data_IF_221489590495
#
_entry.id   IF_221489590495
#
_cell.length_a   1.000
_cell.length_b   1.000
_cell.length_c   1.000
_cell.angle_alpha   90.00
_cell.angle_beta   90.00
_cell.angle_gamma   90.00
#
_symmetry.space_group_name_H-M   'P 1'
#
loop_
_entity.id
_entity.type
_entity.pdbx_description
1 polymer ?
#
# COMPACT_ATOMS: atom_id res chain seq x y z
N UNK A 1 3.65 28.47 -13.53
CA UNK A 1 2.00 28.25 -14.15
C UNK A 1 2.56 26.68 -14.46
N UNK A 2 2.97 26.42 -15.17
CA UNK A 2 3.06 24.65 -15.14
C UNK A 2 2.71 23.69 -13.87
N UNK A 3 3.88 23.85 -13.34
CA UNK A 3 3.51 22.63 -12.17
C UNK A 3 2.16 22.96 -10.89
N UNK A 4 1.54 24.37 -11.54
CA UNK A 4 0.02 24.57 -10.49
C UNK A 4 -0.64 23.48 -11.59
N UNK A 5 -0.90 24.17 -12.93
CA UNK A 5 -2.08 23.03 -13.59
C UNK A 5 -1.41 21.66 -13.82
N UNK A 6 -0.13 21.14 -13.95
CA UNK A 6 -0.11 19.53 -13.37
C UNK A 6 -0.60 18.83 -11.99
N UNK A 7 -0.47 19.88 -11.09
CA UNK A 7 -1.14 19.62 -9.55
C UNK A 7 -2.70 19.96 -9.62
N UNK A 8 -3.06 20.70 -10.31
CA UNK A 8 -5.00 20.80 -10.86
C UNK A 8 -5.56 19.44 -11.39
N UNK A 9 -4.39 18.81 -12.46
CA UNK A 9 -5.16 17.91 -13.42
C UNK A 9 -4.67 17.09 -12.47
N UNK A 10 -3.79 16.72 -11.48
CA UNK A 10 -3.30 15.81 -10.78
C UNK A 10 -5.09 15.57 -9.61
N UNK A 11 -5.36 16.59 -9.33
CA UNK A 11 -6.66 16.58 -8.38
C UNK A 11 -7.96 16.11 -9.50
N UNK A 12 -8.21 15.95 -10.72
CA UNK A 12 -9.22 16.01 -11.53
C UNK A 12 -9.28 14.32 -11.26
N UNK A 13 -8.67 13.33 -10.91
CA UNK A 13 -8.36 11.77 -11.00
C UNK A 13 -9.57 12.33 -9.07
N UNK A 14 -10.74 12.72 -10.05
CA UNK A 14 -11.95 12.16 -8.96
C UNK A 14 -11.91 10.78 -8.31
N UNK A 15 -11.53 10.71 -7.32
CA UNK A 15 -12.02 9.36 -6.94
C UNK A 15 -13.41 9.23 -6.75
N UNK A 16 -13.69 8.41 -8.04
CA UNK A 16 -14.75 8.41 -8.43
C UNK A 16 -15.59 7.17 -7.01
N UNK A 17 -16.19 7.87 -6.16
CA UNK A 17 -16.92 6.72 -5.19
C UNK A 17 -17.96 6.98 -6.00
N UNK A 18 -17.94 5.50 -6.99
CA UNK A 18 -19.30 4.72 -7.61
C UNK A 18 -20.55 4.81 -6.72
N UNK A 19 -21.76 5.06 -6.83
CA UNK A 19 -22.68 4.72 -6.07
C UNK A 19 -23.34 3.60 -6.05
N UNK A 20 -22.97 3.16 -7.18
CA UNK A 20 -23.51 1.51 -7.54
C UNK A 20 -22.66 0.80 -8.35
N UNK A 21 -21.87 0.20 -7.55
CA UNK A 21 -20.77 -0.60 -7.47
C UNK A 21 -21.79 -2.56 -7.13
N UNK A 22 -21.99 -2.80 -8.52
CA UNK A 22 -22.92 -4.35 -8.99
C UNK A 22 -21.89 -5.16 -8.49
N UNK A 23 -20.67 -5.35 -7.57
CA UNK A 23 -19.65 -6.18 -6.89
C UNK A 23 -19.98 -6.28 -5.36
N UNK A 24 -20.51 -7.69 -5.08
CA UNK A 24 -21.33 -8.34 -3.90
C UNK A 24 -20.44 -8.15 -2.76
N UNK A 25 -18.75 -7.70 -3.35
CA UNK A 25 -18.16 -7.91 -1.97
C UNK A 25 -17.90 -6.10 -1.81
N UNK A 26 -18.25 -5.18 -2.54
CA UNK A 26 -17.78 -3.72 -2.22
C UNK A 26 -18.28 -3.49 -0.64
N UNK A 27 -17.41 -2.99 -0.04
CA UNK A 27 -17.20 -2.68 1.25
C UNK A 27 -17.47 -1.41 1.81
N UNK A 28 -18.24 -0.68 2.13
CA UNK A 28 -18.36 0.94 2.36
C UNK A 28 -16.62 1.58 2.38
N UNK A 29 -16.94 3.02 1.47
CA UNK A 29 -15.99 3.40 1.62
C UNK A 29 -14.61 4.08 2.92
N UNK A 30 -13.26 3.40 2.85
CA UNK A 30 -12.81 4.34 4.32
C UNK A 30 -12.52 5.68 4.36
N UNK A 31 -13.69 5.71 5.58
CA UNK A 31 -13.76 7.36 5.70
C UNK A 31 -12.53 7.86 7.11
N UNK A 32 -12.54 8.61 7.55
CA UNK A 32 -12.16 8.51 9.13
C UNK A 32 -10.41 9.60 8.94
N UNK A 33 -10.01 8.53 8.43
CA UNK A 33 -8.27 8.74 8.30
C UNK A 33 -7.80 10.00 7.92
N UNK A 34 -8.43 10.87 7.11
CA UNK A 34 -8.40 11.90 6.43
C UNK A 34 -8.41 13.32 7.33
N UNK A 35 -9.44 13.12 8.25
CA UNK A 35 -9.57 13.77 9.33
C UNK A 35 -7.95 14.06 10.71
N UNK A 36 -7.69 12.29 10.80
CA UNK A 36 -6.33 12.39 11.55
C UNK A 36 -5.49 13.85 11.23
N UNK A 37 -4.99 14.66 12.17
CA UNK A 37 -3.41 15.27 12.09
C UNK A 37 -2.12 14.63 11.48
N UNK A 38 -1.69 15.16 10.61
CA UNK A 38 -0.17 14.68 10.39
C UNK A 38 0.77 14.33 11.16
N UNK A 39 1.48 13.23 11.58
CA UNK A 39 1.73 12.73 12.87
C UNK A 39 3.37 12.35 12.56
N UNK A 40 4.69 12.67 13.27
CA UNK A 40 5.72 11.85 13.24
C UNK A 40 5.42 9.91 13.37
N UNK A 41 6.16 9.27 12.81
CA UNK A 41 6.20 7.84 12.01
C UNK A 41 6.07 7.44 13.67
N UNK A 42 6.62 7.97 14.74
CA UNK A 42 6.53 6.53 15.40
C UNK A 42 5.21 6.80 16.35
N UNK A 43 4.84 8.43 16.46
CA UNK A 43 3.22 8.94 17.71
C UNK A 43 2.09 8.02 16.38
N UNK A 44 2.90 8.13 15.07
CA UNK A 44 1.44 7.50 13.82
C UNK A 44 1.25 6.17 14.41
N UNK A 45 2.36 4.81 14.00
CA UNK A 45 1.66 3.86 14.72
C UNK A 45 1.65 3.19 16.33
N UNK A 46 1.23 3.96 17.07
CA UNK A 46 0.82 3.91 18.90
C UNK A 46 0.35 3.23 18.25
N UNK A 47 -0.92 3.80 18.11
CA UNK A 47 -2.13 2.43 17.76
C UNK A 47 -2.13 0.66 17.93
N UNK A 48 -0.64 1.25 16.71
CA UNK A 48 -0.37 -0.68 16.07
C UNK A 48 0.29 -1.38 17.06
N UNK A 49 1.06 -0.77 18.41
CA UNK A 49 1.49 -1.98 18.91
C UNK A 49 1.21 -2.80 19.09
N UNK A 50 -0.67 -3.22 19.75
CA UNK A 50 -1.18 -4.51 20.06
C UNK A 50 -1.45 -5.14 19.26
N UNK A 51 -1.15 -4.79 17.74
CA UNK A 51 -1.80 -5.54 16.64
C UNK A 51 -0.04 -5.68 15.61
N UNK A 52 0.27 -5.04 15.81
CA UNK A 52 1.96 -5.87 14.46
C UNK A 52 3.11 -6.10 16.18
N UNK A 53 3.48 -7.21 15.56
CA UNK A 53 4.77 -7.43 16.32
C UNK A 53 6.09 -6.71 16.10
N UNK A 54 6.61 -5.96 17.63
CA UNK A 54 7.60 -5.68 17.34
C UNK A 54 7.20 -4.04 16.73
N UNK A 55 6.40 -3.57 16.28
CA UNK A 55 5.86 -2.57 15.37
C UNK A 55 7.34 -0.95 15.81
N UNK A 56 7.60 -0.77 17.30
CA UNK A 56 8.16 0.60 17.61
C UNK A 56 9.88 -0.03 16.93
N UNK A 57 10.33 -1.00 17.29
CA UNK A 57 11.78 -1.41 17.21
C UNK A 57 11.57 -1.38 15.44
N UNK A 58 11.01 -2.06 14.51
CA UNK A 58 10.52 -1.09 12.60
C UNK A 58 10.30 -0.13 12.42
N UNK A 59 10.04 0.47 13.14
CA UNK A 59 9.81 2.21 13.35
C UNK A 59 11.40 2.99 13.25
N UNK A 60 11.86 2.63 14.48
CA UNK A 60 13.53 3.05 14.03
C UNK A 60 14.47 2.39 13.30
N UNK A 61 14.42 1.38 12.58
CA UNK A 61 14.95 0.86 11.44
C UNK A 61 14.44 2.00 10.34
N UNK A 62 13.50 1.96 10.33
CA UNK A 62 12.84 2.89 8.99
C UNK A 62 12.99 4.09 9.05
N UNK A 63 13.54 4.51 10.28
CA UNK A 63 13.74 6.54 10.52
C UNK A 63 14.97 5.94 10.03
N UNK A 64 16.39 5.52 10.74
CA UNK A 64 17.32 5.00 10.65
C UNK A 64 18.28 4.88 9.46
N UNK A 65 17.69 4.37 8.37
CA UNK A 65 17.52 4.04 6.94
C UNK A 65 16.96 4.76 5.68
N UNK A 66 16.33 5.87 6.34
CA UNK A 66 15.68 7.37 5.82
C UNK A 66 16.89 8.34 5.73
N UNK A 67 16.80 9.12 4.72
CA UNK A 67 17.33 10.41 4.75
C UNK A 67 16.87 11.73 5.80
N UNK A 68 17.28 11.85 6.64
CA UNK A 68 17.37 13.12 7.83
C UNK A 68 16.53 14.19 6.34
N UNK A 69 16.82 14.24 5.37
CA UNK A 69 16.61 15.48 4.77
C UNK A 69 16.29 14.72 2.63
N UNK A 70 14.88 14.18 2.64
CA UNK A 70 14.46 13.36 1.25
C UNK A 70 14.46 14.56 0.49
N UNK A 71 15.70 14.19 -0.78
CA UNK A 71 15.42 15.58 -1.93
C UNK A 71 14.13 15.24 -3.04
N UNK A 72 12.97 14.26 -2.59
CA UNK A 72 11.71 14.17 -3.23
C UNK A 72 10.52 15.13 -2.66
N UNK A 73 11.07 16.08 -1.82
CA UNK A 73 10.26 17.05 -0.90
C UNK A 73 8.94 16.09 0.18
N UNK A 74 9.47 14.75 0.27
CA UNK A 74 9.19 14.45 1.56
C UNK A 74 9.54 14.94 2.55
N UNK A 75 9.04 14.60 4.05
CA UNK A 75 9.99 15.01 4.88
C UNK A 75 10.44 13.41 5.40
N UNK A 76 11.42 13.06 6.66
CA UNK A 76 11.61 11.95 6.65
C UNK A 76 10.69 10.93 7.17
N UNK A 77 9.81 11.59 8.09
CA UNK A 77 8.57 10.56 8.32
C UNK A 77 7.80 10.44 7.54
N UNK A 78 7.72 10.80 6.38
CA UNK A 78 7.21 10.46 5.31
C UNK A 78 7.58 9.39 4.43
N UNK A 79 9.25 9.42 4.34
CA UNK A 79 9.64 8.55 3.65
C UNK A 79 10.17 7.45 3.93
N UNK A 80 10.32 7.20 5.58
CA UNK A 80 10.46 6.54 6.18
C UNK A 80 8.72 5.51 6.53
N UNK A 81 8.01 6.10 6.18
CA UNK A 81 6.07 5.38 6.50
C UNK A 81 6.16 4.50 5.40
N UNK A 82 7.06 4.81 4.09
CA UNK A 82 6.76 4.41 2.90
C UNK A 82 8.08 3.17 2.68
N UNK A 83 9.58 3.30 3.50
CA UNK A 83 10.02 2.41 3.62
C UNK A 83 9.47 1.20 4.55
N UNK A 84 8.86 1.56 6.12
CA UNK A 84 8.23 0.61 6.84
C UNK A 84 7.05 -0.33 6.31
N UNK A 85 6.47 0.30 5.34
CA UNK A 85 5.28 -0.20 4.33
C UNK A 85 6.24 -1.36 3.63
N UNK A 86 7.23 -1.15 2.42
CA UNK A 86 7.86 -2.15 1.71
C UNK A 86 9.01 -3.03 2.57
N UNK A 87 8.79 -2.90 3.71
CA UNK A 87 10.15 -3.82 3.78
C UNK A 87 9.56 -4.83 5.02
N UNK A 88 10.36 -6.08 4.81
CA UNK A 88 10.13 -7.22 5.01
C UNK A 88 10.56 -7.84 6.57
N UNK A 89 9.62 -8.71 7.19
CA UNK A 89 9.93 -8.84 8.77
C UNK A 89 10.42 -10.23 8.59
N UNK A 90 11.51 -10.51 9.60
CA UNK A 90 12.36 -11.65 9.62
C UNK A 90 11.60 -12.27 10.50
N UNK A 91 12.32 -13.81 10.71
CA UNK A 91 11.74 -14.34 11.84
C UNK A 91 10.20 -15.09 11.37
N UNK A 92 9.52 -14.89 10.48
CA UNK A 92 8.13 -15.62 10.39
C UNK A 92 7.18 -14.67 10.56
N UNK A 93 7.48 -13.62 11.11
CA UNK A 93 6.56 -12.50 11.71
C UNK A 93 6.02 -12.14 10.20
N UNK A 94 4.24 -11.55 10.67
CA UNK A 94 4.04 -10.70 9.37
C UNK A 94 4.01 -9.28 9.76
N UNK A 95 4.89 -8.85 8.41
CA UNK A 95 4.97 -7.46 8.49
C UNK A 95 4.28 -6.84 8.04
N UNK A 96 4.24 -5.35 8.20
CA UNK A 96 2.82 -4.52 8.38
C UNK A 96 1.95 -4.21 7.27
N UNK A 97 2.61 -4.54 6.12
CA UNK A 97 1.90 -4.31 4.99
C UNK A 97 1.30 -5.53 4.54
N UNK A 98 1.54 -6.68 5.41
CA UNK A 98 0.37 -7.80 5.12
C UNK A 98 -0.50 -7.69 6.31
N UNK A 99 -0.24 -7.13 7.07
CA UNK A 99 -1.36 -7.26 8.24
C UNK A 99 -2.28 -6.00 7.76
N UNK A 100 -1.70 -4.92 7.49
CA UNK A 100 -2.43 -3.99 6.71
C UNK A 100 -3.21 -3.98 5.49
N UNK A 101 -3.10 -4.63 4.60
CA UNK A 101 -3.74 -4.83 3.17
C UNK A 101 -4.52 -6.42 3.25
N UNK A 102 -4.27 -7.27 4.55
CA UNK A 102 -5.83 -7.87 5.18
C UNK A 102 -6.83 -7.05 5.86
N UNK A 103 -6.69 -6.14 6.59
CA UNK A 103 -7.20 -5.25 7.24
C UNK A 103 -7.82 -4.32 6.46
N UNK A 104 -6.96 -3.73 5.15
CA UNK A 104 -8.17 -3.36 4.11
C UNK A 104 -9.04 -4.00 3.58
N UNK A 105 -9.22 -5.44 3.30
CA UNK A 105 -10.12 -6.02 2.72
C UNK A 105 -11.16 -6.60 3.59
N UNK A 106 -11.27 -6.32 4.84
CA UNK A 106 -11.97 -6.33 5.60
C UNK A 106 -13.47 -5.96 5.58
N UNK A 107 -14.59 -6.69 5.74
CA UNK A 107 -15.90 -5.35 5.59
C UNK A 107 -16.07 -4.61 6.96
N UNK A 108 -15.25 -5.68 7.88
CA UNK A 108 -15.10 -4.46 9.26
C UNK A 108 -14.55 -2.82 9.15
N UNK A 109 -15.39 -2.03 9.20
CA UNK A 109 -14.33 -0.96 8.85
C UNK A 109 -14.04 -0.35 10.46
N UNK A 110 -14.36 -0.92 11.31
CA UNK A 110 -13.83 -0.75 12.81
C UNK A 110 -12.65 -0.91 13.20
N UNK A 111 -12.09 -2.42 11.94
CA UNK A 111 -10.70 -2.82 12.77
C UNK A 111 -9.67 -1.77 11.89
N UNK A 112 -9.89 -0.93 10.74
CA UNK A 112 -9.32 0.34 10.48
C UNK A 112 -8.96 1.28 11.41
N UNK A 113 -9.90 1.37 12.75
CA UNK A 113 -9.57 2.93 13.22
C UNK A 113 -8.26 2.85 13.95
N UNK A 114 -7.57 1.96 14.26
CA UNK A 114 -6.07 2.13 14.82
C UNK A 114 -5.22 2.22 13.45
N UNK A 115 -5.41 2.19 12.56
CA UNK A 115 -4.47 2.17 11.35
C UNK A 115 -4.90 3.84 11.01
N UNK A 116 -5.85 4.45 10.99
CA UNK A 116 -6.01 5.67 10.50
C UNK A 116 -4.96 7.25 10.42
N UNK A 117 -4.13 6.92 11.61
CA UNK A 117 -3.00 7.79 11.72
C UNK A 117 -1.80 7.50 10.89
N UNK A 118 -1.53 6.08 10.97
CA UNK A 118 -0.44 5.78 9.87
C UNK A 118 -1.13 6.24 8.20
N UNK A 119 -2.29 5.75 8.36
CA UNK A 119 -2.56 5.83 6.75
C UNK A 119 -2.59 7.06 6.30
N UNK A 120 -3.10 8.02 7.30
CA UNK A 120 -2.55 9.67 7.24
C UNK A 120 -1.21 10.14 6.41
N UNK A 121 -0.29 9.45 7.39
CA UNK A 121 0.64 9.69 7.30
C UNK A 121 1.51 9.03 5.87
N UNK A 122 1.26 7.64 5.76
CA UNK A 122 1.35 6.87 4.02
C UNK A 122 0.63 7.74 2.90
N UNK A 123 -0.61 8.16 3.45
CA UNK A 123 -1.30 8.26 1.98
C UNK A 123 -1.13 9.72 1.18
N UNK A 124 -0.79 10.48 2.62
CA UNK A 124 -0.05 11.80 2.28
C UNK A 124 1.59 11.95 1.74
N UNK A 125 2.36 10.98 2.08
CA UNK A 125 3.88 10.74 1.38
C UNK A 125 3.40 10.17 0.18
N UNK A 126 2.34 9.49 -0.15
CA UNK A 126 2.50 8.55 -1.72
C UNK A 126 1.63 9.70 -2.58
N UNK A 127 1.25 11.01 -2.13
CA UNK A 127 0.34 11.76 -2.91
C UNK A 127 1.31 12.97 -3.26
N UNK A 128 2.61 12.84 -2.66
CA UNK A 128 3.55 13.70 -2.95
C UNK A 128 4.58 13.43 -4.08
N UNK A 129 4.99 12.39 -3.77
CA UNK A 129 5.58 11.63 -4.94
C UNK A 129 5.15 11.52 -6.46
N UNK A 130 5.70 12.02 -7.71
CA UNK A 130 5.74 11.84 -8.64
C UNK A 130 5.00 10.51 -9.03
N UNK A 131 4.16 10.58 -9.49
CA UNK A 131 3.53 9.65 -10.63
C UNK A 131 4.14 9.05 -11.84
N UNK A 132 4.72 8.03 -11.69
CA UNK A 132 5.30 7.27 -12.78
C UNK A 132 4.79 7.48 -14.22
N UNK A 133 5.15 7.73 -15.36
CA UNK A 133 4.57 7.61 -16.82
C UNK A 133 3.76 6.45 -16.63
N UNK A 134 2.60 6.46 -17.67
CA UNK A 134 2.21 4.99 -17.66
C UNK A 134 2.75 4.28 -18.49
N UNK A 135 3.06 3.19 -17.75
CA UNK A 135 3.71 2.13 -18.18
C UNK A 135 2.93 1.07 -18.18
N UNK A 136 3.51 -0.16 -18.30
CA UNK A 136 2.78 -1.94 -17.74
C UNK A 136 4.11 -2.29 -17.11
N UNK A 137 3.07 -2.71 -15.61
CA UNK A 137 3.34 -3.02 -14.23
C UNK A 137 2.78 -4.73 -14.26
N UNK A 138 3.63 -5.31 -13.23
CA UNK A 138 3.40 -6.97 -13.08
C UNK A 138 3.22 -7.18 -11.58
N UNK A 139 2.29 -7.71 -11.52
CA UNK A 139 2.23 -7.75 -9.77
C UNK A 139 1.81 -9.92 -9.95
N UNK A 140 2.75 -10.27 -8.70
CA UNK A 140 2.63 -11.72 -8.81
C UNK A 140 1.63 -12.10 -7.61
N UNK A 141 1.32 -12.49 -7.49
CA UNK A 141 0.00 -13.51 -6.59
C UNK A 141 0.03 -14.92 -6.84
N UNK A 142 0.27 -15.63 -5.60
CA UNK A 142 0.69 -17.24 -5.58
C UNK A 142 -1.17 -17.84 -5.57
N UNK A 143 -1.91 -16.48 -5.92
CA UNK A 143 -3.16 -17.66 -5.97
C UNK A 143 -3.46 -17.57 -7.74
N UNK A 144 -4.62 -18.45 -8.56
CA UNK A 144 -5.30 -18.63 -9.55
C UNK A 144 -6.13 -17.31 -8.75
N UNK A 145 -6.50 -16.16 -9.45
CA UNK A 145 -7.39 -15.05 -9.15
C UNK A 145 -8.34 -14.93 -10.41
N UNK A 146 -7.87 -15.52 -11.63
CA UNK A 146 -8.88 -15.63 -12.86
C UNK A 146 -10.67 -15.85 -12.54
N UNK A 147 -10.84 -17.07 -11.57
CA UNK A 147 -12.21 -17.00 -11.38
C UNK A 147 -13.03 -15.70 -10.66
N UNK A 148 -11.83 -14.78 -10.00
CA UNK A 148 -12.25 -13.39 -9.06
C UNK A 148 -12.34 -12.86 -10.29
N UNK A 149 -11.92 -12.11 -11.65
CA UNK A 149 -11.88 -11.49 -11.94
C UNK A 149 -12.40 -11.86 -13.53
N UNK A 150 -13.53 -11.48 -13.63
CA UNK A 150 -14.15 -12.35 -15.42
C UNK A 150 -14.04 -10.89 -15.85
N UNK A 151 -14.23 -11.18 -17.87
CA UNK A 151 -13.56 -9.76 -18.27
C UNK A 151 -15.12 -9.41 -18.75
N UNK A 152 -14.59 -7.88 -18.22
CA UNK A 152 -15.64 -6.42 -18.19
C UNK A 152 -15.80 -6.42 -16.69
N UNK A 153 -15.69 -6.57 -15.94
CA UNK A 153 -16.29 -6.29 -14.52
C UNK A 153 -15.04 -5.24 -13.90
N UNK A 154 -15.71 -4.16 -13.27
CA UNK A 154 -15.20 -3.42 -12.64
C UNK A 154 -14.75 -4.42 -10.83
N UNK A 155 -13.71 -4.15 -10.75
CA UNK A 155 -13.14 -4.43 -9.41
C UNK A 155 -12.44 -3.28 -8.64
N UNK A 156 -12.80 -3.43 -7.01
CA UNK A 156 -11.97 -2.36 -6.35
C UNK A 156 -11.10 -3.25 -5.42
N UNK A 157 -9.90 -2.91 -5.67
CA UNK A 157 -8.60 -3.38 -5.12
C UNK A 157 -8.42 -2.43 -3.59
N UNK A 158 -8.94 -2.76 -2.36
CA UNK A 158 -9.27 -2.03 -1.61
C UNK A 158 -7.53 -2.29 -0.71
N UNK A 159 -6.61 -3.20 -1.02
CA UNK A 159 -5.09 -3.28 -0.62
C UNK A 159 -4.63 -2.92 -1.54
N UNK A 160 -3.46 -2.22 -1.22
CA UNK A 160 -2.36 -1.26 -1.49
C UNK A 160 -2.01 -1.97 -2.56
N UNK A 161 -1.41 -2.30 -3.69
CA UNK A 161 -0.89 -3.16 -4.71
C UNK A 161 0.55 -2.49 -5.19
N UNK A 162 1.55 -3.27 -4.43
CA UNK A 162 2.78 -3.38 -4.92
C UNK A 162 3.00 -3.89 -6.45
N UNK A 163 3.69 -3.26 -7.06
CA UNK A 163 3.82 -3.83 -8.84
C UNK A 163 5.15 -3.63 -9.02
N UNK A 164 6.04 -4.54 -10.16
CA UNK A 164 7.32 -4.15 -10.42
C UNK A 164 7.00 -3.94 -12.28
N UNK A 165 7.86 -3.05 -12.30
CA UNK A 165 8.11 -2.83 -14.10
C UNK A 165 8.76 -4.01 -14.68
N UNK A 166 9.96 -5.00 -14.09
CA UNK A 166 10.60 -5.40 -14.03
C UNK A 166 9.95 -6.95 -13.84
N UNK A 167 9.84 -7.85 -14.75
CA UNK A 167 9.50 -9.49 -14.95
C UNK A 167 10.27 -10.07 -13.97
N UNK A 168 11.75 -10.41 -14.33
CA UNK A 168 12.30 -10.90 -13.45
C UNK A 168 12.43 -11.40 -12.34
N UNK A 169 11.74 -9.75 -10.88
CA UNK A 169 11.58 -9.74 -9.79
C UNK A 169 10.21 -10.32 -9.50
N UNK A 170 9.46 -11.10 -10.50
CA UNK A 170 8.34 -12.66 -10.13
C UNK A 170 9.39 -13.79 -9.86
N UNK A 171 9.87 -13.91 -10.60
CA UNK A 171 10.60 -14.99 -11.10
C UNK A 171 11.21 -15.65 -9.33
N UNK A 172 11.40 -14.83 -8.40
CA UNK A 172 11.52 -15.05 -7.00
C UNK A 172 10.61 -15.94 -6.15
N UNK A 173 10.56 -16.79 -5.12
CA UNK A 173 9.79 -17.56 -4.67
C UNK A 173 8.92 -17.01 -3.91
N UNK A 174 9.48 -15.53 -3.77
CA UNK A 174 8.78 -14.63 -2.35
C UNK A 174 7.27 -14.02 -3.00
N UNK A 175 7.65 -14.04 -4.29
CA UNK A 175 6.19 -13.10 -5.55
C UNK A 175 5.25 -14.33 -5.72
N UNK A 176 5.59 -15.30 -6.52
CA UNK A 176 4.89 -16.50 -7.16
C UNK A 176 4.92 -17.54 -6.24
N UNK A 177 5.09 -18.02 -5.42
CA UNK A 177 5.11 -19.69 -4.70
C UNK A 177 6.29 -20.62 -5.64
N UNK A 178 6.56 -21.37 -5.30
CA UNK A 178 6.76 -23.09 -6.40
C UNK A 178 5.94 -22.56 -7.12
N UNK A 179 5.94 -22.52 -8.41
CA UNK A 179 5.47 -23.23 -9.69
C UNK A 179 5.05 -24.33 -9.38
N UNK A 180 3.90 -24.44 -9.61
CA UNK A 180 3.34 -25.91 -9.84
C UNK A 180 3.25 -26.28 -11.03
N UNK A 181 3.93 -25.57 -12.09
CA UNK A 181 4.30 -26.12 -13.31
C UNK A 181 5.52 -26.45 -13.68
N UNK A 182 5.94 -27.08 -13.90
CA UNK A 182 7.17 -28.01 -14.89
C UNK A 182 7.81 -27.23 -15.10
N UNK A 183 8.93 -26.66 -14.63
CA UNK A 183 9.80 -25.94 -16.07
C UNK A 183 9.95 -26.78 -16.79
N UNK A 184 9.72 -26.89 -17.92
CA UNK A 184 9.90 -27.74 -19.32
C UNK A 184 11.28 -27.57 -19.27
N UNK A 185 12.13 -28.68 -19.16
CA UNK A 185 13.61 -28.80 -20.01
C UNK A 185 13.63 -28.27 -21.33
N UNK A 186 14.25 -27.66 -21.60
CA UNK A 186 14.81 -27.75 -22.89
C UNK A 186 15.05 -28.66 -23.90
#
# INVERSE_FOLDING_TARGET
MSQYIELQARRENARLVIPDSKDPKAVDPITGYAQEPLLPLATACTPLIPIIFNILHYVSIALENTPHYPSDGLTSDESASIYLYTMEWSGGHRSLYTILNETLRTPDREQLKPWFKYLKLLLTALVKIQCASQQTVWRGIRKNLSPEFPRGTQVIWWGLSSCTTTLPVLENDLFLGACLYPKNPE
#
